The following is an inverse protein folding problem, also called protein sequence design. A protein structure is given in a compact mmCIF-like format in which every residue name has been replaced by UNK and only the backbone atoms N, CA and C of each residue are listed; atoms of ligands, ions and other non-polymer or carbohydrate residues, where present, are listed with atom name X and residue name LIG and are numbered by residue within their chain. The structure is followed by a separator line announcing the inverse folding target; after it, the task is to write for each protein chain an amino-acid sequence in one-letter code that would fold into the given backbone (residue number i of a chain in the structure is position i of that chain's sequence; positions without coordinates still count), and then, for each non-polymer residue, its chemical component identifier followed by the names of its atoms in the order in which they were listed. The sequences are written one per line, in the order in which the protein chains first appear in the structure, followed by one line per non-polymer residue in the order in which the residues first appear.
data_IF_698061462202
#
_entry.id   IF_698061462202
#
_cell.length_a   1.000
_cell.length_b   1.000
_cell.length_c   1.000
_cell.angle_alpha   90.00
_cell.angle_beta   90.00
_cell.angle_gamma   90.00
#
_symmetry.space_group_name_H-M   'P 1'
#
loop_
_entity.id
_entity.type
_entity.pdbx_description
1 polymer ?
#
# COMPACT_ATOMS: atom_id res chain seq x y z
N UNK A 1 -7.53 -50.67 9.65
CA UNK A 1 -7.72 -49.28 8.70
C UNK A 1 -8.64 -47.97 9.09
N UNK A 2 -9.20 -47.86 9.78
CA UNK A 2 -10.46 -46.99 10.30
C UNK A 2 -9.32 -46.16 11.30
N UNK A 3 -8.20 -46.81 12.20
CA UNK A 3 -7.41 -46.28 13.17
C UNK A 3 -6.40 -45.30 11.81
N UNK A 4 -6.48 -45.48 11.21
CA UNK A 4 -4.50 -44.94 10.08
C UNK A 4 -5.70 -43.52 9.35
N UNK A 5 -6.89 -43.90 9.21
CA UNK A 5 -7.81 -42.65 8.30
C UNK A 5 -7.94 -41.80 9.26
N UNK A 6 -8.12 -41.98 10.32
CA UNK A 6 -8.57 -40.75 11.68
C UNK A 6 -7.52 -40.47 12.01
N UNK A 7 -6.30 -40.73 11.82
CA UNK A 7 -4.85 -40.24 12.19
C UNK A 7 -4.17 -39.56 11.26
N UNK A 8 -4.53 -39.41 9.72
CA UNK A 8 -4.38 -38.71 8.49
C UNK A 8 -5.53 -38.14 8.70
N UNK A 9 -6.77 -38.07 9.11
CA UNK A 9 -7.72 -36.89 9.27
C UNK A 9 -7.12 -35.85 10.34
N UNK A 10 -6.56 -36.48 11.36
CA UNK A 10 -5.94 -35.61 12.93
C UNK A 10 -4.65 -34.68 11.92
N UNK A 11 -4.00 -35.61 11.19
CA UNK A 11 -2.37 -34.55 10.29
C UNK A 11 -2.91 -33.65 9.82
N UNK A 12 -4.07 -34.03 8.73
CA UNK A 12 -4.41 -33.10 7.94
C UNK A 12 -4.82 -31.67 8.33
N UNK A 13 -6.01 -32.15 9.80
CA UNK A 13 -6.47 -30.59 10.09
C UNK A 13 -5.37 -30.06 11.03
N UNK A 14 -4.50 -30.99 11.19
CA UNK A 14 -3.28 -29.41 12.16
C UNK A 14 -2.78 -29.07 10.81
N UNK A 15 -1.79 -29.88 10.32
CA UNK A 15 -1.60 -28.79 8.66
C UNK A 15 -2.42 -28.17 8.35
N UNK A 16 -3.71 -28.04 8.03
CA UNK A 16 -4.61 -26.62 7.55
C UNK A 16 -4.69 -25.49 8.81
N UNK A 17 -4.48 -26.04 9.71
CA UNK A 17 -4.56 -24.49 11.02
C UNK A 17 -3.51 -24.20 10.97
N UNK A 18 -1.86 -25.15 11.18
CA UNK A 18 -0.49 -24.07 10.61
C UNK A 18 -0.85 -23.33 9.77
N UNK A 19 -1.24 -23.91 8.59
CA UNK A 19 -1.08 -22.87 7.00
C UNK A 19 -2.07 -21.43 7.61
N UNK A 20 -3.14 -21.55 7.97
CA UNK A 20 -3.95 -20.97 7.61
C UNK A 20 -3.88 -19.74 9.05
N UNK A 21 -2.75 -19.92 9.85
CA UNK A 21 -2.12 -19.29 10.95
C UNK A 21 -1.10 -18.46 10.49
N UNK A 22 0.11 -18.84 9.57
CA UNK A 22 0.70 -18.01 8.77
C UNK A 22 0.70 -17.65 7.20
N UNK A 23 -0.68 -17.97 7.03
CA UNK A 23 -1.53 -16.80 5.95
C UNK A 23 -1.65 -15.59 6.51
N UNK A 24 -2.18 -16.13 7.57
CA UNK A 24 -2.99 -15.21 8.27
C UNK A 24 -2.16 -13.61 8.82
N UNK A 25 -1.04 -13.75 9.85
CA UNK A 25 0.14 -13.30 10.14
C UNK A 25 0.89 -12.99 9.34
N UNK A 26 1.57 -13.64 8.06
CA UNK A 26 1.78 -13.21 6.74
C UNK A 26 0.74 -11.72 6.63
N UNK A 27 0.02 -11.75 6.50
CA UNK A 27 -0.99 -10.79 5.72
C UNK A 27 -1.20 -9.36 6.22
N UNK A 28 -0.81 -9.50 7.86
CA UNK A 28 -0.91 -8.66 8.68
C UNK A 28 0.75 -7.97 8.47
N UNK A 29 1.35 -8.21 8.44
CA UNK A 29 3.15 -7.83 8.20
C UNK A 29 3.00 -6.99 7.01
N UNK A 30 2.75 -7.65 5.75
CA UNK A 30 2.66 -7.13 4.56
C UNK A 30 1.74 -6.10 4.43
N UNK A 31 0.59 -5.90 5.64
CA UNK A 31 -0.47 -4.82 5.08
C UNK A 31 0.02 -4.06 6.03
N UNK A 32 0.84 -4.24 6.71
CA UNK A 32 1.22 -2.60 7.34
C UNK A 32 2.60 -2.13 6.81
N UNK A 33 3.31 -2.84 6.32
CA UNK A 33 4.01 -2.27 5.25
C UNK A 33 4.01 -1.44 3.95
N UNK A 34 2.55 -2.60 3.26
CA UNK A 34 1.96 -1.67 1.85
C UNK A 34 1.49 -0.49 2.84
N UNK A 35 0.73 -0.23 3.76
CA UNK A 35 -0.31 0.70 4.61
C UNK A 35 1.22 1.81 4.83
N UNK A 36 2.47 1.57 5.79
CA UNK A 36 3.38 2.89 5.81
C UNK A 36 3.72 3.25 4.24
N UNK A 37 3.94 2.38 3.15
CA UNK A 37 4.47 2.84 2.02
C UNK A 37 3.05 3.82 1.51
N UNK A 38 1.99 3.22 1.27
CA UNK A 38 0.68 4.13 0.93
C UNK A 38 0.64 5.69 1.97
N UNK A 39 1.07 5.95 2.83
CA UNK A 39 1.24 7.12 3.42
C UNK A 39 1.77 7.88 2.86
N UNK A 40 3.51 7.27 2.51
CA UNK A 40 4.58 8.20 2.25
C UNK A 40 4.02 8.27 0.75
N UNK A 41 3.22 7.91 -0.10
CA UNK A 41 2.99 7.68 -1.58
C UNK A 41 2.17 9.28 -1.46
N UNK A 42 1.26 9.25 -0.64
CA UNK A 42 0.01 10.26 -0.62
C UNK A 42 0.50 11.63 -0.18
N UNK A 43 1.78 11.52 0.81
CA UNK A 43 2.17 13.00 1.31
C UNK A 43 3.04 13.26 -0.01
N UNK A 44 3.88 12.27 -0.59
CA UNK A 44 4.90 12.91 -2.06
C UNK A 44 3.88 13.34 -2.75
N UNK A 45 3.21 13.00 -3.31
CA UNK A 45 2.35 13.34 -4.33
C UNK A 45 1.66 14.41 -3.48
N UNK A 46 1.18 14.93 -2.52
CA UNK A 46 0.60 16.02 -1.75
C UNK A 46 1.55 16.86 -2.33
N UNK A 47 2.59 17.36 -1.70
CA UNK A 47 4.22 17.65 -1.54
C UNK A 47 4.34 18.30 -2.98
N UNK A 48 4.29 17.48 -4.04
CA UNK A 48 4.51 17.34 -5.29
C UNK A 48 3.83 18.11 -6.19
N UNK A 49 2.61 18.25 -5.90
CA UNK A 49 1.55 18.83 -6.56
C UNK A 49 1.56 20.43 -5.95
N UNK A 50 1.64 20.94 -5.11
CA UNK A 50 1.66 22.05 -4.11
C UNK A 50 3.23 22.75 -4.87
N UNK A 51 4.09 21.69 -5.10
CA UNK A 51 5.64 23.01 -6.08
C UNK A 51 5.01 22.71 -7.28
N UNK A 52 4.48 21.98 -8.20
CA UNK A 52 3.47 21.84 -9.40
C UNK A 52 3.42 23.13 -9.28
N UNK A 53 2.22 23.17 -8.89
CA UNK A 53 0.80 24.22 -8.43
C UNK A 53 1.67 25.76 -8.98
N UNK A 54 2.76 25.68 -8.09
CA UNK A 54 3.95 27.28 -7.80
C UNK A 54 4.29 27.19 -8.84
N UNK A 55 5.04 26.05 -9.26
CA UNK A 55 5.73 26.25 -10.80
C UNK A 55 5.35 27.36 -11.74
N UNK A 56 3.75 26.33 -12.39
CA UNK A 56 2.86 27.01 -12.96
C UNK A 56 2.61 28.29 -12.82
N UNK A 57 2.05 28.50 -11.31
CA UNK A 57 1.80 29.49 -10.94
C UNK A 57 3.06 30.91 -11.55
N UNK A 58 4.15 30.56 -11.70
CA UNK A 58 5.16 31.36 -12.11
C UNK A 58 5.56 31.87 -12.97
N UNK A 59 5.39 30.55 -13.91
CA UNK A 59 4.68 30.94 -15.46
C UNK A 59 3.94 31.51 -15.87
N UNK A 60 2.98 31.02 -15.05
CA UNK A 60 1.41 32.50 -15.42
C UNK A 60 1.45 33.82 -15.26
N UNK A 61 2.77 33.83 -14.23
CA UNK A 61 2.98 35.40 -13.60
C UNK A 61 3.77 36.16 -14.57
N UNK A 62 4.78 35.18 -15.32
CA UNK A 62 5.78 35.59 -16.01
C UNK A 62 5.59 35.64 -17.76
N UNK A 63 4.06 35.17 -17.72
CA UNK A 63 3.49 35.56 -19.18
C UNK A 63 2.90 36.70 -19.00
N UNK A 64 1.67 37.00 -18.14
CA UNK A 64 1.23 37.91 -17.73
C UNK A 64 1.53 38.98 -18.04
N UNK A 65 3.13 38.99 -17.21
CA UNK A 65 3.91 40.35 -17.19
C UNK A 65 4.64 40.58 -18.75
N UNK A 66 4.58 39.31 -19.56
CA UNK A 66 5.24 39.53 -20.95
C UNK A 66 3.90 40.30 -21.81
N UNK A 67 3.09 40.33 -21.20
CA UNK A 67 1.50 40.19 -22.26
C UNK A 67 0.96 41.73 -21.53
N UNK A 68 1.64 42.69 -20.69
CA UNK A 68 1.03 43.49 -19.74
C UNK A 68 -0.49 42.85 -19.37
N UNK A 69 -0.85 42.05 -19.07
CA UNK A 69 -2.07 41.76 -18.65
C UNK A 69 -2.31 41.71 -17.17
N UNK A 70 -2.93 41.76 -16.34
CA UNK A 70 -2.66 41.77 -15.06
C UNK A 70 -2.97 39.96 -14.71
#
# INVERSE_FOLDING_TARGET
MKQLVQAMSLTRKITQRLRDEEDGATATEYGITVGFIAIVIVAGVGLFGLSLNGFFDHLTTGVKTALGIP
#
